data_IF_040424566044
#
_entry.id   IF_040424566044
#
_cell.length_a   1.000
_cell.length_b   1.000
_cell.length_c   1.000
_cell.angle_alpha   90.00
_cell.angle_beta   90.00
_cell.angle_gamma   90.00
#
_symmetry.space_group_name_H-M   'P 1'
#
loop_
_entity.id
_entity.type
_entity.pdbx_description
1 polymer ?
#
# COMPACT_ATOMS: atom_id res chain seq x y z
N UNK A 1 -3.87 30.88 8.57
CA UNK A 1 -4.74 30.20 8.02
C UNK A 1 -3.70 28.91 7.45
N UNK A 2 -4.63 28.26 8.13
CA UNK A 2 -4.04 26.32 7.48
C UNK A 2 -3.78 26.30 6.33
N UNK A 3 -2.99 26.11 5.50
CA UNK A 3 -2.38 26.24 4.44
C UNK A 3 -3.58 25.39 3.49
N UNK A 4 -3.96 25.18 2.31
CA UNK A 4 -5.01 24.46 1.38
C UNK A 4 -5.03 23.34 1.19
N UNK A 5 -3.28 22.83 0.87
CA UNK A 5 -3.31 21.68 0.53
C UNK A 5 -3.12 20.88 1.78
N UNK A 6 -2.36 21.38 2.92
CA UNK A 6 -2.61 20.88 4.67
C UNK A 6 -3.92 20.62 4.59
N UNK A 7 -5.08 21.27 4.28
CA UNK A 7 -6.73 21.19 4.82
C UNK A 7 -6.90 19.93 3.31
N UNK A 8 -6.65 20.04 2.21
CA UNK A 8 -6.94 18.85 1.55
C UNK A 8 -6.43 17.06 1.70
N UNK A 9 -5.38 17.62 2.11
CA UNK A 9 -4.64 15.99 2.53
C UNK A 9 -5.09 15.45 3.58
N UNK A 10 -5.67 16.45 4.76
CA UNK A 10 -6.38 16.11 6.28
C UNK A 10 -7.71 15.71 5.60
N UNK A 11 -8.40 16.05 4.75
CA UNK A 11 -10.04 15.59 3.80
C UNK A 11 -9.35 14.00 3.60
N UNK A 12 -8.38 14.29 2.70
CA UNK A 12 -8.14 12.66 2.09
C UNK A 12 -7.97 11.45 3.17
N UNK A 13 -7.31 12.39 4.00
CA UNK A 13 -7.13 10.84 5.36
C UNK A 13 -8.64 10.61 5.93
N UNK A 14 -9.48 11.04 6.15
CA UNK A 14 -10.81 11.16 6.42
C UNK A 14 -11.87 10.36 5.43
N UNK A 15 -11.70 10.77 4.17
CA UNK A 15 -12.43 10.29 3.13
C UNK A 15 -12.46 8.80 2.83
N UNK A 16 -13.31 8.46 2.47
CA UNK A 16 -13.15 6.66 1.94
C UNK A 16 -12.30 6.61 1.24
N UNK A 17 -11.51 5.65 1.32
CA UNK A 17 -9.75 5.03 0.94
C UNK A 17 -10.18 4.47 -0.45
N UNK A 18 -11.44 3.97 -0.54
CA UNK A 18 -12.42 3.22 -2.01
C UNK A 18 -12.20 4.22 -2.76
N UNK A 19 -13.09 5.31 -2.55
CA UNK A 19 -12.61 6.53 -3.64
C UNK A 19 -11.81 7.97 -3.83
N UNK A 20 -10.40 7.47 -3.37
CA UNK A 20 -9.33 8.07 -3.73
C UNK A 20 -9.49 8.65 -5.01
N UNK A 21 -9.27 8.03 -5.69
CA UNK A 21 -9.40 8.93 -7.56
C UNK A 21 -10.59 10.04 -7.35
N UNK A 22 -12.03 9.50 -7.49
CA UNK A 22 -12.82 10.20 -6.81
C UNK A 22 -12.97 11.68 -6.33
N UNK A 23 -12.28 11.43 -4.55
CA UNK A 23 -12.13 12.39 -4.03
C UNK A 23 -11.40 13.52 -4.49
N UNK A 24 -9.79 12.94 -5.08
CA UNK A 24 -8.38 13.66 -5.80
C UNK A 24 -9.54 14.16 -6.62
N UNK A 25 -10.10 13.85 -7.97
CA UNK A 25 -10.70 14.41 -9.18
C UNK A 25 -11.84 15.96 -8.65
N UNK A 26 -12.13 15.76 -7.50
CA UNK A 26 -13.23 16.73 -6.98
C UNK A 26 -12.00 17.77 -6.22
N UNK A 27 -11.63 17.32 -5.68
CA UNK A 27 -10.95 18.56 -4.77
C UNK A 27 -9.63 19.53 -5.73
N UNK A 28 -9.15 18.83 -6.80
CA UNK A 28 -8.74 19.23 -8.29
C UNK A 28 -9.32 20.37 -8.83
N UNK A 29 -10.46 19.69 -8.71
CA UNK A 29 -11.50 20.58 -9.75
C UNK A 29 -12.33 22.01 -8.89
N UNK A 30 -12.12 22.16 -7.60
CA UNK A 30 -12.43 22.97 -6.58
C UNK A 30 -11.60 23.83 -6.61
N UNK A 31 -9.94 23.31 -6.57
CA UNK A 31 -8.96 24.53 -6.83
C UNK A 31 -8.00 23.86 -7.50
N UNK A 32 -7.88 24.25 -8.70
CA UNK A 32 -7.13 23.78 -10.13
C UNK A 32 -5.60 24.29 -9.58
N UNK A 33 -5.36 25.37 -8.87
CA UNK A 33 -4.32 26.18 -8.68
C UNK A 33 -3.54 25.31 -7.89
N UNK A 34 -3.82 24.57 -7.21
CA UNK A 34 -3.09 22.97 -6.14
C UNK A 34 -3.28 21.64 -6.29
N UNK A 35 -3.41 21.81 -8.07
CA UNK A 35 -3.71 20.15 -8.56
C UNK A 35 -1.98 19.87 -8.82
N UNK A 36 -0.88 20.50 -9.00
CA UNK A 36 0.33 19.88 -9.03
C UNK A 36 0.36 19.01 -7.55
N UNK A 37 0.27 20.28 -6.69
CA UNK A 37 0.88 20.00 -5.51
C UNK A 37 0.35 18.48 -4.52
N UNK A 38 -1.23 18.56 -5.16
CA UNK A 38 -1.84 17.42 -4.43
C UNK A 38 -2.07 16.21 -5.08
N UNK A 39 -1.50 16.09 -6.29
CA UNK A 39 -1.04 14.94 -7.22
C UNK A 39 0.11 14.35 -6.59
N UNK A 40 1.00 15.40 -6.55
CA UNK A 40 2.78 15.36 -5.94
C UNK A 40 2.61 14.49 -4.87
N UNK A 41 1.74 14.51 -3.68
CA UNK A 41 1.53 14.44 -2.41
C UNK A 41 -0.14 13.20 -1.71
N UNK A 42 -0.33 12.51 -2.83
CA UNK A 42 -1.67 11.78 -2.75
C UNK A 42 -1.56 10.51 -3.50
N UNK A 43 -0.84 9.62 -3.06
CA UNK A 43 -0.92 8.62 -3.81
C UNK A 43 -2.12 7.61 -3.95
N UNK A 44 -2.04 7.61 -5.46
CA UNK A 44 -3.56 6.62 -5.93
C UNK A 44 -3.48 5.35 -6.25
N UNK A 45 -4.47 4.99 -6.20
CA UNK A 45 -4.89 3.03 -6.64
C UNK A 45 -3.71 3.12 -8.11
N UNK A 46 -3.00 1.79 -8.16
CA UNK A 46 -2.00 1.64 -9.18
C UNK A 46 -3.25 1.37 -10.11
N UNK A 47 -2.86 1.69 -11.72
CA UNK A 47 -3.67 1.23 -12.82
C UNK A 47 -2.68 0.35 -13.37
N UNK A 48 -3.37 -0.60 -14.20
CA UNK A 48 -2.31 -1.55 -15.32
C UNK A 48 -2.83 -1.07 -15.91
N UNK A 49 -2.04 -1.22 -17.43
CA UNK A 49 -1.72 -0.77 -18.51
C UNK A 49 -0.75 -1.88 -19.19
N UNK A 50 -1.52 -1.84 -20.59
CA UNK A 50 -0.58 -2.91 -20.91
C UNK A 50 0.37 -2.03 -22.46
N UNK A 51 1.95 -2.49 -22.25
CA UNK A 51 2.87 -1.87 -23.50
C UNK A 51 2.24 -2.46 -24.47
N UNK A 52 1.86 -1.58 -25.60
CA UNK A 52 1.31 -2.06 -27.11
C UNK A 52 2.41 -2.45 -27.94
N UNK A 53 3.67 -2.21 -28.00
CA UNK A 53 5.21 -2.47 -28.11
C UNK A 53 5.20 -3.76 -27.99
N UNK A 54 5.77 -4.54 -26.35
CA UNK A 54 6.13 -5.49 -25.93
C UNK A 54 4.89 -6.66 -25.38
N UNK A 55 3.33 -6.24 -25.13
CA UNK A 55 2.45 -6.43 -25.18
C UNK A 55 2.50 -7.15 -23.33
N UNK A 56 3.51 -6.29 -22.58
CA UNK A 56 3.55 -6.27 -21.35
C UNK A 56 2.68 -5.50 -20.52
N UNK A 57 1.87 -5.80 -19.40
CA UNK A 57 1.51 -5.07 -18.27
C UNK A 57 2.47 -4.51 -17.34
N UNK A 58 2.31 -3.34 -17.50
CA UNK A 58 3.20 -2.58 -16.44
C UNK A 58 2.17 -1.25 -15.23
N UNK A 59 2.56 -1.13 -14.62
CA UNK A 59 1.55 -0.07 -13.36
C UNK A 59 1.87 1.90 -13.73
N UNK A 60 0.97 1.95 -13.76
CA UNK A 60 0.28 3.47 -14.05
C UNK A 60 0.36 4.11 -13.21
N UNK A 61 1.09 5.30 -12.46
CA UNK A 61 1.13 6.39 -11.41
C UNK A 61 1.13 8.11 -11.85
N UNK A 62 1.58 8.75 -11.24
CA UNK A 62 2.13 10.09 -11.61
C UNK A 62 3.39 10.02 -11.95
N UNK A 63 4.48 9.27 -11.41
CA UNK A 63 5.90 9.22 -11.53
C UNK A 63 6.70 8.76 -12.76
N UNK A 64 5.16 8.09 -13.72
CA UNK A 64 5.71 7.90 -14.89
C UNK A 64 5.02 8.46 -16.12
N UNK A 65 4.14 9.46 -15.37
CA UNK A 65 3.07 9.78 -16.21
C UNK A 65 3.44 11.56 -16.79
N UNK A 66 3.24 11.80 -18.37
CA UNK A 66 3.59 12.93 -18.83
C UNK A 66 2.04 13.46 -19.63
N UNK A 67 1.29 14.36 -18.76
CA UNK A 67 0.45 15.34 -20.11
C UNK A 67 -0.65 14.12 -19.24
N UNK A 68 -1.47 13.94 -20.07
CA UNK A 68 -2.33 11.98 -20.75
C UNK A 68 -1.89 10.93 -20.78
N UNK A 69 -0.61 10.64 -21.09
CA UNK A 69 0.39 9.64 -21.64
C UNK A 69 1.44 8.89 -20.52
N UNK A 70 1.31 7.93 -20.64
CA UNK A 70 2.05 6.94 -19.78
C UNK A 70 3.54 6.42 -20.34
N UNK A 71 4.45 6.25 -19.74
CA UNK A 71 5.80 5.98 -20.27
C UNK A 71 5.59 4.25 -19.85
N UNK A 72 6.21 3.33 -20.52
CA UNK A 72 5.62 1.96 -20.51
C UNK A 72 7.87 1.91 -19.96
N UNK A 73 7.73 0.58 -18.96
CA UNK A 73 9.00 0.25 -18.22
C UNK A 73 9.91 -0.31 -19.23
N UNK A 74 9.01 -1.12 -20.17
CA UNK A 74 9.34 -2.13 -21.25
C UNK A 74 9.82 -1.41 -22.49
N UNK A 75 9.16 -1.22 -23.03
CA UNK A 75 9.20 -0.29 -24.58
C UNK A 75 9.97 1.45 -24.14
N UNK A 76 9.98 2.10 -23.04
CA UNK A 76 10.42 3.04 -22.73
C UNK A 76 9.50 4.33 -23.66
N UNK A 77 8.84 4.32 -23.94
CA UNK A 77 7.81 4.38 -25.11
C UNK A 77 6.39 5.23 -24.10
N UNK A 78 5.82 6.44 -24.92
CA UNK A 78 4.91 6.90 -23.93
C UNK A 78 3.21 6.63 -24.91
N UNK A 79 2.20 6.05 -24.18
CA UNK A 79 0.58 5.63 -24.96
C UNK A 79 -0.01 6.59 -23.71
N UNK A 80 -0.65 7.36 -24.38
CA UNK A 80 -0.42 8.07 -25.96
C UNK A 80 0.68 8.31 -26.56
N UNK A 81 1.39 8.28 -27.63
CA UNK A 81 2.99 8.54 -28.48
C UNK A 81 2.90 10.28 -27.86
N UNK A 82 3.94 10.53 -27.80
CA UNK A 82 4.43 11.75 -27.09
C UNK A 82 6.03 12.03 -27.65
N UNK A 83 6.18 13.07 -28.16
CA UNK A 83 7.60 13.47 -29.12
C UNK A 83 7.92 14.09 -28.08
N UNK A 84 8.02 14.59 -26.60
CA UNK A 84 8.50 15.98 -25.92
C UNK A 84 8.34 15.38 -24.43
N UNK A 85 8.34 13.47 -24.26
CA UNK A 85 7.98 12.71 -23.51
C UNK A 85 9.24 12.97 -22.80
N UNK A 86 9.40 13.51 -20.70
CA UNK A 86 10.22 12.88 -20.49
C UNK A 86 11.24 11.29 -19.77
N UNK A 87 12.30 11.49 -20.22
CA UNK A 87 13.15 10.21 -20.45
C UNK A 87 14.52 10.25 -19.50
N UNK A 88 14.88 8.95 -18.80
CA UNK A 88 16.15 8.73 -18.15
C UNK A 88 16.86 8.83 -18.91
N UNK A 89 18.31 9.12 -18.54
CA UNK A 89 19.21 9.39 -19.36
C UNK A 89 19.50 8.22 -19.86
N UNK A 90 20.56 7.48 -20.64
CA UNK A 90 21.17 6.48 -21.33
C UNK A 90 21.79 5.32 -20.01
N UNK A 91 22.22 6.03 -19.34
CA UNK A 91 22.87 5.26 -17.99
C UNK A 91 22.02 5.22 -17.15
N UNK A 92 21.06 5.75 -16.75
CA UNK A 92 19.62 5.76 -15.84
C UNK A 92 19.02 4.26 -16.35
N UNK A 93 18.65 4.23 -17.66
CA UNK A 93 17.57 3.48 -18.38
C UNK A 93 18.02 1.54 -18.35
N UNK A 94 19.46 2.00 -18.48
CA UNK A 94 20.17 0.65 -18.21
C UNK A 94 19.79 0.42 -17.15
N UNK A 95 19.63 0.87 -15.33
CA UNK A 95 19.61 0.50 -14.29
C UNK A 95 18.37 0.38 -14.03
N UNK A 96 17.50 1.39 -14.74
CA UNK A 96 15.96 1.03 -14.73
C UNK A 96 15.81 -0.58 -15.27
N UNK A 97 16.24 -0.75 -16.65
CA UNK A 97 15.55 -2.35 -16.91
C UNK A 97 16.35 -3.58 -15.68
N UNK A 98 17.76 -3.80 -15.42
CA UNK A 98 18.29 -4.34 -14.33
C UNK A 98 17.22 -4.41 -13.04
N UNK A 99 16.47 -3.08 -12.60
CA UNK A 99 15.69 -2.86 -11.83
C UNK A 99 14.64 -3.49 -11.61
N UNK A 100 13.96 -3.63 -13.32
CA UNK A 100 12.46 -3.90 -13.58
C UNK A 100 12.75 -5.60 -12.94
N UNK A 101 13.74 -6.11 -13.80
CA UNK A 101 14.20 -7.68 -13.37
C UNK A 101 14.39 -7.83 -12.48
N UNK A 102 15.11 -7.23 -11.12
CA UNK A 102 15.23 -7.62 -10.19
C UNK A 102 13.53 -7.62 -9.32
N UNK A 103 13.01 -6.34 -9.31
CA UNK A 103 11.76 -6.30 -8.84
C UNK A 103 10.83 -7.16 -9.05
N UNK A 104 10.74 -7.67 -10.59
CA UNK A 104 9.84 -8.91 -11.40
C UNK A 104 10.19 -10.16 -10.24
N UNK A 105 11.55 -10.83 -10.68
CA UNK A 105 11.84 -11.55 -9.47
C UNK A 105 11.55 -11.68 -7.89
N UNK A 106 11.69 -10.44 -7.49
CA UNK A 106 11.01 -10.34 -5.97
C UNK A 106 9.66 -10.56 -5.79
N UNK A 107 9.09 -10.06 -6.93
CA UNK A 107 7.66 -9.78 -6.94
C UNK A 107 7.31 -11.39 -7.03
N UNK A 108 7.87 -11.82 -7.65
CA UNK A 108 7.58 -13.23 -7.96
C UNK A 108 7.62 -14.38 -6.16
N UNK A 109 8.56 -13.90 -6.01
CA UNK A 109 8.90 -14.62 -4.78
C UNK A 109 8.55 -14.08 -3.46
N UNK A 110 7.73 -12.66 -3.33
CA UNK A 110 7.11 -12.41 -2.67
C UNK A 110 5.37 -12.47 -2.28
N UNK A 111 4.93 -12.36 -4.03
CA UNK A 111 3.56 -12.15 -4.19
C UNK A 111 2.93 -13.11 -4.90
N UNK A 112 3.84 -14.26 -5.67
CA UNK A 112 3.31 -15.82 -6.59
C UNK A 112 2.49 -14.99 -7.67
N UNK A 113 2.70 -13.85 -8.12
CA UNK A 113 2.16 -13.35 -9.30
C UNK A 113 1.62 -12.03 -9.46
N UNK A 114 0.87 -10.78 -9.62
CA UNK A 114 0.90 -9.78 -9.87
C UNK A 114 1.65 -8.81 -11.07
N UNK A 115 1.55 -7.73 -10.48
CA UNK A 115 2.60 -7.03 -11.45
C UNK A 115 3.72 -6.12 -11.08
N UNK A 116 4.41 -5.86 -11.54
CA UNK A 116 5.74 -4.73 -10.70
C UNK A 116 5.96 -3.78 -11.99
N UNK A 117 6.58 -2.49 -11.70
CA UNK A 117 6.98 -1.95 -12.63
C UNK A 117 7.98 -0.66 -11.88
N UNK A 118 8.96 -0.29 -12.70
CA UNK A 118 9.95 0.40 -11.51
C UNK A 118 10.54 1.68 -12.95
N UNK A 119 10.12 2.87 -12.23
CA UNK A 119 10.75 3.92 -12.76
C UNK A 119 11.62 4.66 -12.24
N UNK A 120 12.84 5.50 -13.04
CA UNK A 120 13.64 5.87 -12.26
C UNK A 120 13.86 6.99 -13.17
N UNK A 121 14.22 8.65 -12.67
CA UNK A 121 14.67 9.82 -13.77
C UNK A 121 15.80 10.62 -12.46
N UNK A 122 16.66 11.50 -13.49
CA UNK A 122 17.75 12.27 -13.24
C UNK A 122 16.96 12.98 -12.04
N UNK A 123 18.13 13.87 -11.06
CA UNK A 123 17.97 14.64 -10.39
C UNK A 123 18.53 15.81 -10.87
N UNK A 124 18.30 16.98 -10.82
CA UNK A 124 19.40 18.20 -11.19
C UNK A 124 20.67 18.27 -10.14
N UNK A 125 20.34 17.50 -8.79
CA UNK A 125 21.89 17.62 -7.94
C UNK A 125 22.89 16.75 -8.46
N UNK A 126 22.24 15.71 -9.74
CA UNK A 126 23.53 14.88 -9.58
C UNK A 126 23.16 13.44 -8.90
N UNK A 127 22.34 13.02 -8.52
CA UNK A 127 21.69 11.96 -8.17
C UNK A 127 20.35 11.45 -8.65
N UNK A 128 19.27 10.62 -8.33
CA UNK A 128 18.53 9.89 -8.79
C UNK A 128 17.60 9.55 -8.41
N UNK A 129 16.13 9.92 -8.98
CA UNK A 129 15.33 9.15 -8.05
C UNK A 129 15.01 7.83 -8.44
N UNK A 130 13.82 7.38 -8.34
CA UNK A 130 12.61 6.38 -8.52
C UNK A 130 11.79 6.04 -8.07
N UNK A 131 10.83 5.09 -8.54
CA UNK A 131 9.75 4.73 -7.80
C UNK A 131 9.49 2.89 -8.44
N UNK A 132 9.14 2.24 -7.19
CA UNK A 132 9.27 0.51 -7.43
C UNK A 132 7.70 0.82 -7.11
N UNK A 133 7.36 -0.33 -8.14
CA UNK A 133 5.44 -0.57 -7.90
C UNK A 133 5.13 -1.85 -7.98
N UNK A 134 4.58 -2.34 -6.78
CA UNK A 134 3.67 -3.52 -6.76
C UNK A 134 2.21 -3.58 -6.87
N UNK A 135 1.83 -4.48 -7.23
CA UNK A 135 0.23 -4.25 -7.69
C UNK A 135 -0.24 -5.78 -7.41
N UNK A 136 -0.76 -6.80 -6.52
CA UNK A 136 -1.61 -8.14 -6.10
C UNK A 136 -2.97 -7.63 -6.18
N UNK A 137 -3.95 -8.45 -7.28
CA UNK A 137 -5.20 -8.12 -6.93
C UNK A 137 -5.58 -9.61 -6.75
N UNK A 138 -7.17 -9.89 -6.24
CA UNK A 138 -7.27 -11.33 -6.32
C UNK A 138 -8.57 -11.05 -6.55
N UNK A 139 -8.84 -11.51 -8.28
CA UNK A 139 -10.02 -11.62 -8.95
C UNK A 139 -10.77 -12.60 -8.19
N UNK A 140 -11.95 -12.57 -7.59
CA UNK A 140 -13.09 -13.70 -6.97
C UNK A 140 -13.68 -14.53 -8.18
N UNK A 141 -13.72 -15.53 -8.30
CA UNK A 141 -13.94 -16.82 -9.25
C UNK A 141 -15.60 -16.47 -8.83
N UNK A 142 -16.51 -16.36 -7.82
CA UNK A 142 -17.38 -16.23 -7.41
C UNK A 142 -17.70 -15.75 -6.87
N UNK A 143 -19.79 -15.03 -6.49
CA UNK A 143 -19.83 -13.42 -5.67
C UNK A 143 -19.26 -13.90 -4.08
N UNK A 144 -19.27 -15.39 -3.85
CA UNK A 144 -19.02 -15.43 -2.47
C UNK A 144 -17.64 -15.34 -2.04
N UNK A 145 -16.51 -15.47 -2.98
CA UNK A 145 -14.98 -15.59 -2.77
C UNK A 145 -14.70 -14.08 -1.98
N UNK A 146 -13.74 -13.98 -1.43
CA UNK A 146 -12.84 -12.93 -1.15
C UNK A 146 -12.80 -12.17 -2.11
N UNK A 147 -12.41 -10.69 -2.20
CA UNK A 147 -11.76 -10.09 -3.43
C UNK A 147 -10.84 -8.99 -2.20
N UNK A 148 -9.82 -8.30 -3.47
CA UNK A 148 -9.06 -7.43 -2.93
C UNK A 148 -7.85 -6.89 -3.69
N UNK A 149 -7.02 -6.06 -2.95
CA UNK A 149 -5.99 -5.38 -3.70
C UNK A 149 -5.03 -4.86 -3.11
N UNK A 150 -3.67 -5.15 -3.55
CA UNK A 150 -2.73 -4.77 -3.05
C UNK A 150 -2.05 -3.77 -3.63
N UNK A 151 -1.57 -2.90 -3.36
CA UNK A 151 -1.19 -1.62 -4.20
C UNK A 151 0.25 -1.27 -3.11
N UNK A 152 1.64 -1.61 -3.44
CA UNK A 152 2.68 -0.95 -2.72
C UNK A 152 3.32 0.06 -3.97
N UNK A 153 3.69 1.05 -3.25
CA UNK A 153 4.34 2.32 -3.57
C UNK A 153 5.66 2.97 -3.29
N UNK A 154 7.06 2.13 -3.59
CA UNK A 154 8.05 2.83 -2.87
C UNK A 154 8.94 3.69 -3.66
N UNK A 155 8.49 5.40 -3.28
CA UNK A 155 9.56 6.00 -4.17
C UNK A 155 10.81 6.46 -3.23
N UNK A 156 12.07 6.64 -4.41
CA UNK A 156 13.41 6.69 -3.04
C UNK A 156 14.25 7.85 -4.34
N UNK A 157 14.96 7.95 -3.39
CA UNK A 157 15.78 9.35 -3.49
C UNK A 157 17.34 8.92 -3.42
N UNK A 158 18.35 8.69 -4.33
CA UNK A 158 19.58 8.93 -3.97
C UNK A 158 20.56 9.78 -4.41
N UNK A 159 21.21 9.84 -3.69
CA UNK A 159 22.34 10.65 -3.45
C UNK A 159 23.78 10.15 -3.27
N UNK A 160 24.49 10.58 -4.76
CA UNK A 160 25.66 9.68 -4.80
C UNK A 160 27.01 10.81 -4.11
N UNK A 161 27.68 10.00 -3.75
CA UNK A 161 28.65 10.74 -2.96
C UNK A 161 30.04 10.11 -2.57
N UNK A 162 30.70 9.71 -4.19
CA UNK A 162 31.77 8.93 -4.34
C UNK A 162 31.56 7.71 -4.27
N UNK A 163 31.94 6.60 -3.43
CA UNK A 163 32.18 5.42 -3.25
C UNK A 163 30.78 5.03 -2.40
N UNK A 164 29.52 5.55 -1.94
CA UNK A 164 28.17 6.11 -0.97
C UNK A 164 27.41 6.22 -1.76
N UNK A 165 26.00 5.62 -1.28
CA UNK A 165 25.19 6.83 -1.61
C UNK A 165 24.34 6.90 -0.58
N UNK A 166 23.27 7.66 -0.26
CA UNK A 166 22.38 8.35 0.47
C UNK A 166 21.51 8.05 -0.04
N UNK A 167 20.16 6.97 0.85
CA UNK A 167 19.12 6.59 0.06
C UNK A 167 18.58 6.85 1.01
N UNK A 168 17.23 7.72 0.38
CA UNK A 168 15.80 7.95 0.93
C UNK A 168 14.61 7.66 0.66
N UNK A 169 14.36 6.59 1.07
CA UNK A 169 13.07 5.92 0.87
C UNK A 169 11.57 5.71 1.72
N UNK A 170 10.81 6.49 0.84
CA UNK A 170 9.26 6.56 1.49
C UNK A 170 8.69 5.62 0.73
N UNK A 171 7.50 5.09 1.49
CA UNK A 171 6.65 3.59 0.95
C UNK A 171 5.02 4.27 1.56
N UNK A 172 4.51 3.71 1.09
CA UNK A 172 2.79 3.88 1.14
C UNK A 172 2.35 2.19 0.33
N UNK A 173 1.74 1.74 0.97
CA UNK A 173 0.61 0.45 1.21
C UNK A 173 -0.49 0.81 1.09
N UNK A 174 -1.30 0.06 -0.07
CA UNK A 174 -2.76 0.47 0.29
C UNK A 174 -3.69 -1.08 0.13
N UNK A 175 -4.29 -0.93 0.72
CA UNK A 175 -5.06 -2.60 1.19
C UNK A 175 -6.67 -2.24 1.01
N UNK A 176 -7.22 -3.54 0.37
CA UNK A 176 -8.75 -3.10 -0.34
C UNK A 176 -9.16 -4.93 0.30
N UNK A 177 -9.90 -5.18 0.68
CA UNK A 177 -10.06 -6.51 1.10
C UNK A 177 -11.60 -6.34 0.97
N UNK A 178 -12.28 -7.19 0.59
CA UNK A 178 -13.83 -7.60 0.22
C UNK A 178 -14.43 -8.38 0.87
N UNK A 179 -14.95 -9.27 1.71
CA UNK A 179 -15.14 -10.40 1.50
C UNK A 179 -17.06 -10.68 1.67
N UNK A 180 -17.60 -11.28 1.17
CA UNK A 180 -19.34 -11.62 0.96
C UNK A 180 -19.90 -12.67 2.25
N UNK A 181 -20.57 -12.46 3.17
CA UNK A 181 -20.81 -13.65 3.57
C UNK A 181 -22.04 -14.30 2.52
N UNK A 182 -22.31 -15.28 2.17
CA UNK A 182 -23.27 -15.92 1.73
C UNK A 182 -22.87 -18.05 1.22
N UNK A 183 -23.89 -18.26 2.05
CA UNK A 183 -23.72 -19.91 1.77
C UNK A 183 -23.78 -20.56 0.46
N UNK A 184 -22.34 -20.63 0.34
CA UNK A 184 -22.10 -21.61 -1.22
C UNK A 184 -22.81 -23.00 -1.00
N UNK A 185 -23.83 -23.41 -1.22
CA UNK A 185 -24.32 -25.00 -1.12
C UNK A 185 -23.76 -25.81 -1.65
N UNK A 186 -22.80 -25.51 -2.51
CA UNK A 186 -21.95 -26.50 -3.63
C UNK A 186 -20.66 -26.98 -2.67
N UNK A 187 -19.75 -26.43 -1.80
CA UNK A 187 -19.17 -26.57 -0.90
C UNK A 187 -19.31 -27.62 0.38
N UNK A 188 -20.77 -28.24 0.74
CA UNK A 188 -21.15 -29.02 1.79
C UNK A 188 -21.10 -30.23 1.41
N UNK A 189 -20.50 -30.63 0.08
CA UNK A 189 -21.08 -31.99 -0.47
C UNK A 189 -19.34 -32.72 -0.48
N UNK A 190 -18.66 -32.34 0.53
CA UNK A 190 -17.75 -33.12 0.62
C UNK A 190 -17.33 -33.95 2.70
N UNK A 191 -18.41 -34.31 3.51
CA UNK A 191 -18.05 -34.53 4.57
C UNK A 191 -19.13 -35.57 5.43
N UNK A 192 -19.69 -36.49 4.62
CA UNK A 192 -20.63 -37.65 5.35
C UNK A 192 -19.91 -38.67 5.83
N UNK A 193 -19.14 -38.72 6.79
CA UNK A 193 -19.62 -39.80 7.82
C UNK A 193 -19.00 -39.43 9.24
N UNK A 194 -19.98 -38.91 9.92
CA UNK A 194 -19.43 -39.65 11.28
C UNK A 194 -21.15 -38.76 12.10
N UNK A 195 -21.74 -39.18 12.58
CA UNK A 195 -22.66 -39.53 13.45
C UNK A 195 -22.29 -39.01 14.94
N UNK A 196 -22.25 -37.88 15.02
CA UNK A 196 -21.99 -36.88 16.59
C UNK A 196 -22.94 -35.57 16.64
N UNK A 197 -23.69 -35.80 17.59
CA UNK A 197 -24.86 -35.06 18.53
C UNK A 197 -23.80 -33.56 18.55
N UNK A 198 -23.70 -32.72 17.70
CA UNK A 198 -23.28 -31.29 17.84
C UNK A 198 -24.31 -30.12 16.99
N UNK A 199 -25.32 -30.05 18.16
CA UNK A 199 -26.02 -28.90 17.55
C UNK A 199 -25.16 -27.92 17.75
N UNK A 200 -25.15 -27.42 16.68
CA UNK A 200 -24.44 -25.72 16.84
C UNK A 200 -25.36 -24.51 17.33
N UNK A 201 -25.25 -24.43 18.41
CA UNK A 201 -26.01 -23.22 19.02
C UNK A 201 -25.75 -22.31 18.43
N UNK A 202 -27.06 -21.59 17.85
CA UNK A 202 -26.84 -20.22 16.68
C UNK A 202 -26.54 -20.07 15.45
N UNK A 203 -27.65 -20.39 14.55
CA UNK A 203 -27.82 -20.42 13.18
C UNK A 203 -27.83 -18.52 12.78
N UNK A 204 -26.67 -17.97 13.21
CA UNK A 204 -26.08 -17.22 12.68
C UNK A 204 -26.07 -16.75 11.00
N UNK A 205 -26.77 -16.32 10.21
CA UNK A 205 -27.02 -16.66 8.75
C UNK A 205 -25.32 -15.80 8.82
N UNK A 206 -24.36 -15.85 8.02
CA UNK A 206 -23.20 -15.52 7.06
C UNK A 206 -23.70 -14.64 6.26
N UNK A 207 -24.99 -13.65 6.31
CA UNK A 207 -25.22 -12.52 5.37
C UNK A 207 -24.69 -11.22 5.35
N UNK A 208 -23.60 -10.57 4.85
CA UNK A 208 -23.60 -9.61 5.05
C UNK A 208 -22.03 -9.42 4.15
N UNK A 209 -21.66 -8.10 3.34
CA UNK A 209 -20.73 -7.76 2.58
C UNK A 209 -19.98 -6.60 3.97
N UNK A 210 -18.39 -7.40 3.97
CA UNK A 210 -17.46 -6.37 4.96
C UNK A 210 -16.32 -6.20 4.30
N UNK A 211 -16.50 -4.69 3.94
CA UNK A 211 -15.40 -3.72 3.07
C UNK A 211 -14.27 -3.46 4.00
N UNK A 212 -13.01 -3.95 3.99
CA UNK A 212 -11.73 -3.53 5.05
C UNK A 212 -10.94 -2.52 3.75
N UNK A 213 -10.28 -1.43 3.85
CA UNK A 213 -9.67 -0.74 2.77
C UNK A 213 -9.24 0.49 3.95
N UNK A 214 -7.82 0.42 3.19
CA UNK A 214 -7.22 1.71 3.65
C UNK A 214 -5.60 1.97 3.23
N UNK A 215 -5.03 2.77 3.28
CA UNK A 215 -3.58 3.17 2.96
C UNK A 215 -2.74 2.69 4.30
N UNK A 216 -1.76 2.45 4.86
CA UNK A 216 -0.89 2.83 5.26
C UNK A 216 0.87 3.61 4.96
N UNK A 217 0.78 4.51 5.46
CA UNK A 217 2.13 5.47 5.33
C UNK A 217 2.69 6.05 6.52
N UNK A 218 2.98 5.22 7.60
CA UNK A 218 3.19 5.07 9.17
C UNK A 218 4.67 5.96 9.04
N UNK A 219 4.75 6.79 9.82
CA UNK A 219 6.54 7.58 10.48
C UNK A 219 6.80 7.21 11.29
N UNK A 220 7.90 6.79 10.80
CA UNK A 220 9.29 6.80 12.00
C UNK A 220 9.80 8.21 12.31
N UNK A 221 9.48 8.64 13.23
CA UNK A 221 9.89 9.73 13.73
C UNK A 221 11.18 9.87 14.90
N UNK A 222 12.06 10.16 14.17
CA UNK A 222 12.97 10.40 15.27
C UNK A 222 14.25 11.89 14.97
N UNK A 223 13.46 12.55 16.18
CA UNK A 223 14.45 13.94 15.87
C UNK A 223 14.46 14.91 14.55
N UNK A 224 13.74 15.98 14.87
CA UNK A 224 14.19 17.20 14.81
C UNK A 224 14.67 17.88 13.34
N UNK A 225 14.00 18.05 12.49
CA UNK A 225 13.60 19.39 12.00
C UNK A 225 12.27 20.02 11.15
N UNK A 226 12.18 21.43 11.36
CA UNK A 226 11.14 22.29 11.81
C UNK A 226 11.03 22.69 9.86
N UNK A 227 11.02 21.63 9.14
CA UNK A 227 10.30 22.32 7.82
C UNK A 227 8.62 21.61 7.89
N UNK A 228 8.16 21.96 6.98
CA UNK A 228 6.35 20.94 6.56
C UNK A 228 6.60 19.69 6.10
N UNK A 229 7.23 19.09 6.93
CA UNK A 229 7.51 17.67 6.04
C UNK A 229 6.34 16.74 6.10
N UNK A 230 5.57 16.30 5.17
CA UNK A 230 4.73 15.21 4.80
C UNK A 230 4.92 13.60 5.38
N UNK A 231 3.84 13.42 5.88
CA UNK A 231 4.07 12.32 7.10
C UNK A 231 4.06 10.53 5.91
N UNK A 232 5.16 10.41 5.47
CA UNK A 232 5.46 9.25 4.94
C UNK A 232 6.55 8.12 5.97
N UNK A 233 6.97 7.02 5.48
CA UNK A 233 7.61 6.26 6.50
C UNK A 233 9.27 6.86 5.42
N UNK A 234 9.87 7.22 6.09
CA UNK A 234 10.57 7.79 5.57
C UNK A 234 12.16 6.72 6.41
N UNK A 235 12.86 6.33 5.60
CA UNK A 235 13.88 5.56 6.03
C UNK A 235 15.02 6.33 5.04
N UNK A 236 16.22 7.01 6.25
CA UNK A 236 17.75 7.53 5.32
C UNK A 236 18.48 6.41 5.40
N UNK A 237 19.31 6.03 4.96
CA UNK A 237 20.94 4.45 5.01
C UNK A 237 21.61 5.12 3.96
N UNK A 238 22.75 5.04 4.03
CA UNK A 238 24.11 5.33 3.68
C UNK A 238 24.35 4.15 3.29
N UNK A 239 24.51 3.74 1.68
CA UNK A 239 25.74 2.36 1.23
C UNK A 239 26.60 2.26 0.59
N UNK A 240 27.30 1.52 0.50
CA UNK A 240 28.01 1.13 -0.06
C UNK A 240 28.12 1.23 -1.95
N UNK A 241 28.65 1.51 -2.77
CA UNK A 241 28.56 1.22 -4.32
C UNK A 241 30.02 0.66 -4.75
N UNK A 242 29.74 -0.27 -5.16
CA UNK A 242 31.02 -0.88 -5.94
C UNK A 242 30.85 -0.76 -7.53
N UNK A 243 29.51 -0.84 -8.15
CA UNK A 243 29.28 -1.05 -8.72
C UNK A 243 27.63 -0.46 -9.06
N UNK A 244 26.68 -0.25 -10.15
CA UNK A 244 25.55 0.13 -10.73
C UNK A 244 24.75 -0.73 -10.20
N UNK A 245 24.54 -1.63 -9.68
CA UNK A 245 23.94 -3.05 -9.47
C UNK A 245 23.80 -2.82 -7.78
N UNK A 246 24.94 -2.07 -7.28
CA UNK A 246 24.64 -2.14 -5.55
C UNK A 246 23.42 -1.36 -5.02
N UNK A 247 23.04 0.06 -6.34
CA UNK A 247 22.19 0.58 -5.98
C UNK A 247 20.88 -0.24 -5.99
N UNK A 248 20.67 -1.27 -6.86
CA UNK A 248 19.55 -1.96 -6.98
C UNK A 248 19.13 -3.17 -5.69
N UNK A 249 20.83 -3.37 -5.35
CA UNK A 249 20.67 -4.36 -3.99
C UNK A 249 20.45 -3.34 -2.67
N UNK A 250 20.81 -2.39 -2.77
CA UNK A 250 21.02 -1.55 -1.37
C UNK A 250 19.34 -1.12 -1.22
N UNK A 251 18.71 -0.02 -2.20
CA UNK A 251 17.30 -0.31 -2.43
C UNK A 251 16.47 -1.77 -2.28
N UNK A 252 16.59 -2.72 -2.77
CA UNK A 252 15.80 -3.45 -2.47
C UNK A 252 15.90 -4.29 -1.20
N UNK A 253 17.13 -4.50 0.02
CA UNK A 253 16.86 -4.89 1.29
C UNK A 253 16.16 -3.62 2.07
N UNK A 254 15.95 -2.36 1.61
CA UNK A 254 15.74 -1.31 2.29
C UNK A 254 13.94 -1.01 2.12
N UNK A 255 13.80 -1.66 0.69
CA UNK A 255 12.31 -2.14 0.82
C UNK A 255 11.92 -3.40 0.90
N UNK A 256 12.49 -4.25 1.02
CA UNK A 256 12.22 -5.65 1.50
C UNK A 256 12.03 -5.23 3.60
N UNK A 257 12.56 -4.86 4.08
CA UNK A 257 12.58 -4.83 5.41
C UNK A 257 11.41 -3.87 5.51
N UNK A 258 11.61 -2.88 4.74
CA UNK A 258 9.67 -1.76 5.01
C UNK A 258 8.43 -2.88 4.80
N UNK A 259 8.42 -3.16 4.01
CA UNK A 259 7.18 -4.06 3.45
C UNK A 259 7.31 -5.20 4.72
N UNK A 260 8.01 -5.79 5.20
CA UNK A 260 7.72 -6.69 6.19
C UNK A 260 7.23 -5.87 7.32
N UNK A 261 8.36 -4.75 8.10
CA UNK A 261 7.42 -4.12 8.98
C UNK A 261 6.03 -3.51 8.59
N UNK A 262 5.83 -3.26 7.70
CA UNK A 262 4.50 -2.62 7.30
C UNK A 262 3.29 -3.55 6.95
N UNK A 263 3.45 -4.59 6.23
CA UNK A 263 3.02 -6.06 6.20
C UNK A 263 2.48 -6.16 7.99
N UNK A 264 3.69 -6.81 8.97
CA UNK A 264 2.77 -6.51 10.13
C UNK A 264 2.04 -6.33 10.94
N UNK A 265 2.32 -4.61 10.58
CA UNK A 265 1.13 -3.58 10.92
C UNK A 265 0.07 -3.58 10.52
N UNK A 266 0.32 -3.28 9.17
CA UNK A 266 -1.50 -3.61 8.64
C UNK A 266 -2.52 -4.83 9.21
N UNK A 267 -1.68 -6.22 9.82
CA UNK A 267 -1.96 -7.06 10.29
C UNK A 267 -2.61 -6.82 11.74
N UNK A 268 -2.03 -6.15 12.30
CA UNK A 268 -1.81 -5.95 13.52
C UNK A 268 -3.73 -4.73 13.68
N UNK A 269 -3.39 -3.39 12.72
CA UNK A 269 -4.74 -2.66 13.04
C UNK A 269 -5.87 -3.34 12.11
N UNK A 270 -5.81 -3.70 11.49
CA UNK A 270 -6.57 -4.41 10.28
C UNK A 270 -7.41 -5.43 10.94
N UNK A 271 -6.66 -6.85 11.47
CA UNK A 271 -7.77 -7.51 12.45
C UNK A 271 -7.65 -7.69 13.51
N UNK A 272 -6.43 -6.91 14.26
CA UNK A 272 -6.78 -6.50 15.38
C UNK A 272 -7.34 -4.74 15.93
N UNK A 273 -7.24 -4.33 15.72
CA UNK A 273 -7.85 -3.08 16.04
C UNK A 273 -9.17 -2.84 16.12
N UNK A 274 -9.46 -2.43 14.51
CA UNK A 274 -10.98 -3.01 14.26
C UNK A 274 -11.71 -3.97 14.28
N UNK A 275 -11.54 -5.35 15.11
CA UNK A 275 -12.04 -6.33 15.44
C UNK A 275 -12.76 -5.90 16.73
N UNK A 276 -11.15 -5.16 17.83
CA UNK A 276 -11.61 -5.17 18.85
C UNK A 276 -12.65 -4.00 19.46
N UNK A 277 -12.62 -2.75 18.21
CA UNK A 277 -13.57 -1.77 17.91
C UNK A 277 -15.13 -2.19 17.55
N UNK A 278 -14.95 -3.25 16.90
CA UNK A 278 -16.51 -4.03 16.52
C UNK A 278 -17.07 -4.84 17.77
N UNK A 279 -16.37 -5.70 18.26
CA UNK A 279 -16.42 -6.01 19.93
C UNK A 279 -17.21 -5.23 21.14
N UNK A 280 -16.48 -3.93 21.20
CA UNK A 280 -16.73 -2.85 21.95
C UNK A 280 -18.48 -2.07 21.61
N UNK A 281 -18.15 -2.15 20.49
CA UNK A 281 -19.89 -1.49 20.44
C UNK A 281 -20.95 -2.53 20.36
N UNK A 282 -20.56 -4.06 20.17
CA UNK A 282 -22.24 -4.70 20.10
C UNK A 282 -21.36 -5.65 20.72
N UNK A 283 -21.12 -6.09 22.51
CA UNK A 283 -20.66 -7.30 23.59
C UNK A 283 -21.97 -8.29 22.97
N UNK A 284 -21.44 -9.26 22.80
CA UNK A 284 -22.00 -10.33 22.49
C UNK A 284 -22.02 -11.34 23.72
N UNK A 285 -21.07 -11.17 25.01
CA UNK A 285 -21.47 -11.32 26.45
C UNK A 285 -22.13 -10.77 27.30
N UNK A 286 -23.08 -11.50 27.12
CA UNK A 286 -24.31 -10.65 28.36
C UNK A 286 -23.49 -9.47 29.46
N UNK A 287 -23.89 -8.16 29.40
CA UNK A 287 -23.57 -7.42 30.42
C UNK A 287 -23.86 -7.54 31.71
N UNK A 288 -24.43 -7.80 32.32
CA UNK A 288 -24.28 -8.74 33.60
C UNK A 288 -23.28 -9.85 34.09
N UNK A 289 -22.89 -10.67 33.25
CA UNK A 289 -21.85 -11.39 32.94
C UNK A 289 -20.49 -10.43 33.36
N UNK A 290 -20.47 -9.43 32.24
CA UNK A 290 -19.20 -8.88 32.29
C UNK A 290 -19.51 -7.72 33.44
N UNK A 291 -20.03 -7.43 33.52
CA UNK A 291 -20.49 -6.72 35.44
C UNK A 291 -19.32 -7.66 36.29
N UNK A 292 -20.26 -8.74 36.64
CA UNK A 292 -19.55 -9.61 37.73
C UNK A 292 -17.79 -9.87 37.46
N UNK A 293 -17.52 -10.18 36.26
CA UNK A 293 -16.00 -9.94 35.76
C UNK A 293 -15.39 -9.13 36.31
N UNK A 294 -15.70 -7.62 36.02
CA UNK A 294 -15.22 -6.81 36.30
C UNK A 294 -14.99 -6.50 37.90
N UNK A 295 -16.22 -6.84 38.78
CA UNK A 295 -16.44 -6.95 40.38
C UNK A 295 -15.30 -7.67 40.77
N UNK A 296 -15.57 -8.70 40.45
CA UNK A 296 -14.27 -10.06 41.09
C UNK A 296 -12.93 -9.85 40.54
N UNK A 297 -12.40 -9.01 39.34
CA UNK A 297 -11.48 -8.12 38.98
C UNK A 297 -10.54 -6.61 39.75
N UNK A 298 -11.90 -6.30 40.66
CA UNK A 298 -11.67 -5.01 41.67
C UNK A 298 -11.79 -5.75 42.91
N UNK A 299 -11.91 -6.79 43.10
CA UNK A 299 -12.08 -7.53 44.18
C UNK A 299 -10.62 -8.46 44.45
N UNK A 300 -10.23 -9.54 43.35
CA UNK A 300 -8.94 -10.05 43.43
C UNK A 300 -8.06 -8.56 43.47
N UNK A 301 -7.54 -7.61 42.98
CA UNK A 301 -6.98 -6.65 42.89
C UNK A 301 -6.76 -6.11 44.29
N UNK A 302 -7.85 -5.93 45.04
CA UNK A 302 -7.86 -5.56 46.47
C UNK A 302 -7.34 -6.07 47.32
N UNK A 303 -7.47 -7.60 47.20
CA UNK A 303 -6.02 -8.84 47.86
C UNK A 303 -5.20 -8.66 47.45
N UNK A 304 -4.74 -8.40 46.21
CA UNK A 304 -3.18 -8.21 46.03
C UNK A 304 -2.63 -6.72 46.42
N UNK A 305 -3.11 -6.09 46.92
CA UNK A 305 -2.47 -4.87 47.76
C UNK A 305 -2.35 -4.86 49.08
N UNK A 306 -2.84 -5.87 49.61
CA UNK A 306 -2.60 -6.08 50.93
C UNK A 306 -1.12 -6.64 51.16
#
# INVERSE_FOLDING_TARGET
>A
MADVVDSMLDLMRRLPPTRTEENVSALIRLAPDYADDLLGSVDQPLQVKTDRATGRDYLACDYNRDGDSYRSPWSNEYDPPLEDGTVPTSKLRKLEIAANEAFDTYREMYYEGGISSVYLWDLEDGGFAGVVLLKKSMTPATPYEPSGSWDSIHVFETAERGRQAHYKLTSTIMLQLVTRGGTDESVAVEKSETKGDSKNPEGWKRDGEMSLSGSMTRQASSYQSKEHQFHYFQIEEDGPIHDSSSHITNIGKMIEDLENKMRNTLQEVYFGKTRDIVYDLRSVDNLEKARRQRDLQKELAGFIKR
#
